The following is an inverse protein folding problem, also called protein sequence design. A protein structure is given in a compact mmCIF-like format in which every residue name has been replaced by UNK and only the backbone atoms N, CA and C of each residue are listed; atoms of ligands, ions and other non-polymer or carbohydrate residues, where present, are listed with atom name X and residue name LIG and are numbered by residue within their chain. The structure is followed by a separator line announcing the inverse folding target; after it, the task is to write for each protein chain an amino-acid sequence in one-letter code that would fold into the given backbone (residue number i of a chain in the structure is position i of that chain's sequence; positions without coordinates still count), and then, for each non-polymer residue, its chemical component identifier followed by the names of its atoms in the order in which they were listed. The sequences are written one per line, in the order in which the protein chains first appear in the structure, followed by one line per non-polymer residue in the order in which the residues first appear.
data_IF_744308482922
#
_entry.id   IF_744308482922
#
_cell.length_a   1.000
_cell.length_b   1.000
_cell.length_c   1.000
_cell.angle_alpha   90.00
_cell.angle_beta   90.00
_cell.angle_gamma   90.00
#
_symmetry.space_group_name_H-M   'P 1'
#
loop_
_entity.id
_entity.type
_entity.pdbx_description
1 polymer ?
#
# COMPACT_ATOMS: atom_id res chain seq x y z
N UNK A 1 -48.00 8.77 31.98
CA UNK A 1 -48.00 7.64 33.26
C UNK A 1 -46.47 7.32 32.86
N UNK A 2 -45.82 7.49 34.13
CA UNK A 2 -44.51 6.85 34.24
C UNK A 2 -43.89 5.52 33.99
N UNK A 3 -43.62 4.90 32.35
CA UNK A 3 -43.25 3.88 32.52
C UNK A 3 -41.92 3.49 32.71
N UNK A 4 -41.17 3.39 33.75
CA UNK A 4 -39.68 2.95 34.26
C UNK A 4 -39.06 2.04 33.08
N UNK A 5 -38.36 2.68 32.45
CA UNK A 5 -37.85 1.63 31.64
C UNK A 5 -36.66 1.10 32.95
N UNK A 6 -36.63 -0.21 33.11
CA UNK A 6 -35.50 -1.05 34.13
C UNK A 6 -34.29 -0.74 33.43
N UNK A 7 -33.86 0.38 33.41
CA UNK A 7 -32.24 0.76 33.55
C UNK A 7 -31.25 -0.29 33.97
N UNK A 8 -31.12 -1.82 33.76
CA UNK A 8 -29.99 -2.70 33.93
C UNK A 8 -29.05 -2.20 34.16
N UNK A 9 -28.28 -1.43 35.21
CA UNK A 9 -27.01 -1.05 35.39
C UNK A 9 -26.06 -1.94 35.24
N UNK A 10 -25.52 -2.02 33.52
CA UNK A 10 -23.93 -2.74 33.04
C UNK A 10 -23.14 -2.53 33.90
N UNK A 11 -22.51 -3.43 34.87
CA UNK A 11 -21.45 -3.81 35.76
C UNK A 11 -20.25 -4.17 34.83
N UNK A 12 -19.36 -3.17 34.53
CA UNK A 12 -18.06 -3.69 34.01
C UNK A 12 -16.95 -3.56 35.05
N UNK A 13 -16.07 -4.38 35.37
CA UNK A 13 -14.97 -4.09 36.24
C UNK A 13 -15.15 -3.61 37.56
N UNK A 14 -16.56 -3.94 38.05
CA UNK A 14 -17.00 -3.21 39.41
C UNK A 14 -17.91 -2.13 39.18
N UNK A 15 -17.69 -1.30 38.35
CA UNK A 15 -18.39 0.40 38.67
C UNK A 15 -19.49 -0.10 37.51
N UNK A 16 -20.61 0.69 37.93
CA UNK A 16 -21.87 0.71 37.95
C UNK A 16 -22.08 2.03 36.30
N UNK A 17 -21.77 1.44 35.27
CA UNK A 17 -21.91 2.12 33.72
C UNK A 17 -22.81 2.33 33.30
N UNK A 18 -23.13 3.32 32.37
CA UNK A 18 -24.42 3.76 31.93
C UNK A 18 -24.59 3.02 30.61
N UNK A 19 -25.71 3.11 30.11
CA UNK A 19 -26.18 2.54 28.67
C UNK A 19 -24.97 2.81 27.63
N UNK A 20 -24.84 1.29 27.11
CA UNK A 20 -24.17 1.44 25.78
C UNK A 20 -24.62 0.78 24.60
N UNK A 21 -23.95 1.13 23.83
CA UNK A 21 -24.13 0.86 22.09
C UNK A 21 -23.42 0.10 21.73
N UNK A 22 -24.05 -1.19 20.75
CA UNK A 22 -22.88 -1.97 19.90
C UNK A 22 -22.27 -1.39 18.41
N UNK A 23 -21.26 -1.35 18.65
CA UNK A 23 -20.06 -0.68 17.18
C UNK A 23 -20.01 -1.60 16.00
N UNK A 24 -19.68 -1.04 15.20
CA UNK A 24 -19.17 -2.54 14.19
C UNK A 24 -18.23 -3.98 14.72
N UNK A 25 -17.36 -3.04 15.13
CA UNK A 25 -16.54 -4.21 15.67
C UNK A 25 -16.78 -5.44 17.02
N UNK A 26 -18.32 -4.75 17.45
CA UNK A 26 -19.05 -5.60 18.33
C UNK A 26 -18.80 -5.18 19.75
N UNK A 27 -17.61 -3.82 19.49
CA UNK A 27 -17.71 -3.71 20.96
C UNK A 27 -19.04 -2.93 21.78
N UNK A 28 -18.81 -3.04 23.35
CA UNK A 28 -19.73 -2.46 23.79
C UNK A 28 -19.63 -0.87 24.24
N UNK A 29 -20.10 0.31 23.31
CA UNK A 29 -19.35 1.52 23.39
C UNK A 29 -20.21 2.03 24.53
N UNK A 30 -19.67 2.66 25.46
CA UNK A 30 -20.51 4.01 26.21
C UNK A 30 -20.12 5.29 25.93
N UNK A 31 -21.19 5.90 24.97
CA UNK A 31 -20.79 7.18 24.44
C UNK A 31 -21.27 8.59 25.77
N UNK A 32 -21.42 8.25 26.73
CA UNK A 32 -21.77 9.22 27.75
C UNK A 32 -20.10 9.04 28.61
N UNK A 33 -19.86 7.80 28.84
CA UNK A 33 -18.59 7.16 29.78
C UNK A 33 -17.82 6.89 29.10
N UNK A 34 -16.95 7.42 27.48
CA UNK A 34 -16.09 6.76 26.73
C UNK A 34 -14.73 5.85 27.54
N UNK A 35 -14.71 4.53 26.96
CA UNK A 35 -13.73 3.98 27.36
C UNK A 35 -12.81 4.08 26.61
N UNK A 36 -11.53 4.76 26.74
CA UNK A 36 -10.47 4.99 25.65
C UNK A 36 -10.31 3.56 25.15
N UNK A 37 -9.68 2.57 25.54
CA UNK A 37 -9.74 1.75 24.49
C UNK A 37 -10.62 1.10 23.58
N UNK A 38 -11.81 1.45 23.87
CA UNK A 38 -13.13 0.87 23.36
C UNK A 38 -13.58 1.74 21.84
N UNK A 39 -12.47 2.71 21.88
CA UNK A 39 -12.43 3.67 20.57
C UNK A 39 -11.26 3.22 19.95
N UNK A 40 -12.11 2.50 18.25
CA UNK A 40 -11.78 1.86 17.28
C UNK A 40 -11.77 2.74 15.91
N UNK A 41 -10.45 3.04 14.76
CA UNK A 41 -11.06 3.64 14.04
C UNK A 41 -11.36 2.92 12.60
N UNK A 42 -11.40 1.32 12.87
CA UNK A 42 -12.42 0.96 12.13
C UNK A 42 -13.88 1.20 12.31
N UNK A 43 -14.37 1.24 13.48
CA UNK A 43 -16.07 1.71 13.97
C UNK A 43 -16.37 3.34 13.77
N UNK A 44 -15.11 4.26 13.33
CA UNK A 44 -15.07 5.09 13.79
C UNK A 44 -15.38 5.38 11.88
N UNK A 45 -14.63 5.26 11.45
CA UNK A 45 -14.25 5.10 9.58
C UNK A 45 -15.88 4.14 8.74
N UNK A 46 -16.18 3.22 9.27
CA UNK A 46 -17.36 2.29 9.13
C UNK A 46 -18.59 3.28 9.14
N UNK A 47 -18.86 3.71 10.62
CA UNK A 47 -20.25 4.71 10.77
C UNK A 47 -19.90 5.67 9.96
N UNK A 48 -19.20 6.68 10.25
CA UNK A 48 -19.03 7.56 8.80
C UNK A 48 -19.36 7.96 7.68
N UNK A 49 -18.77 6.46 7.32
CA UNK A 49 -19.14 6.32 5.64
C UNK A 49 -20.85 5.74 5.26
N UNK A 50 -21.12 5.82 6.10
CA UNK A 50 -22.50 5.23 6.37
C UNK A 50 -23.28 6.37 6.51
N UNK A 51 -22.61 7.71 6.99
CA UNK A 51 -23.68 8.86 7.69
C UNK A 51 -23.74 9.58 6.91
N UNK A 52 -24.88 10.05 6.15
CA UNK A 52 -25.19 10.99 5.46
C UNK A 52 -25.23 12.76 6.01
N UNK A 53 -24.51 13.84 5.32
CA UNK A 53 -24.67 14.66 5.55
C UNK A 53 -25.70 15.84 5.46
N UNK A 54 -25.65 16.80 5.91
CA UNK A 54 -27.41 17.89 5.74
C UNK A 54 -28.23 16.80 6.44
N UNK A 55 -28.45 16.13 7.04
CA UNK A 55 -29.43 15.29 6.98
C UNK A 55 -30.20 14.72 5.92
N UNK A 56 -29.20 14.13 4.95
CA UNK A 56 -29.80 13.87 3.81
C UNK A 56 -30.16 14.07 2.40
N UNK A 57 -29.98 16.44 2.86
CA UNK A 57 -30.86 17.06 2.15
C UNK A 57 -30.11 17.48 0.72
N UNK A 58 -29.19 16.77 0.68
CA UNK A 58 -28.17 16.89 -0.71
C UNK A 58 -28.90 16.27 -1.76
N UNK A 59 -28.26 16.83 -3.35
CA UNK A 59 -28.67 15.99 -4.25
C UNK A 59 -28.46 14.12 -4.14
N UNK A 60 -27.69 13.90 -3.58
CA UNK A 60 -26.87 12.80 -4.10
C UNK A 60 -26.44 12.20 -2.42
N UNK A 61 -26.02 11.02 -2.13
CA UNK A 61 -25.63 10.33 -1.13
C UNK A 61 -24.03 10.76 -0.70
N UNK A 62 -24.55 11.91 0.02
CA UNK A 62 -22.22 12.33 0.50
C UNK A 62 -22.60 11.67 2.15
N UNK A 63 -21.44 11.47 2.64
CA UNK A 63 -21.11 10.85 3.84
C UNK A 63 -20.08 11.90 4.85
N UNK A 64 -20.24 11.94 6.17
CA UNK A 64 -19.52 12.21 6.70
C UNK A 64 -18.18 11.80 6.66
N UNK A 65 -18.05 10.93 6.64
CA UNK A 65 -16.86 9.97 5.92
C UNK A 65 -15.68 11.14 5.15
N UNK A 66 -16.72 11.21 3.51
CA UNK A 66 -16.24 11.84 2.74
C UNK A 66 -15.77 13.18 3.14
N UNK A 67 -16.64 14.05 3.89
CA UNK A 67 -16.20 15.34 4.00
C UNK A 67 -14.80 15.81 5.02
N UNK A 68 -15.05 14.60 6.12
CA UNK A 68 -13.36 14.84 6.87
C UNK A 68 -12.59 14.44 5.93
N UNK A 69 -12.62 13.53 5.19
CA UNK A 69 -11.43 12.98 3.93
C UNK A 69 -11.35 14.54 3.12
N UNK A 70 -12.09 15.59 2.69
CA UNK A 70 -11.69 16.57 2.19
C UNK A 70 -11.22 17.58 2.78
N UNK A 71 -11.86 17.99 4.08
CA UNK A 71 -10.87 18.45 5.19
C UNK A 71 -9.42 18.00 5.82
N UNK A 72 -9.58 16.73 5.70
CA UNK A 72 -7.46 16.68 5.70
C UNK A 72 -6.87 17.15 4.41
N UNK A 73 -7.48 16.53 2.91
CA UNK A 73 -6.76 16.95 1.52
C UNK A 73 -6.48 18.42 1.48
N UNK A 74 -7.87 19.35 2.09
CA UNK A 74 -7.79 20.69 2.40
C UNK A 74 -6.18 21.33 3.26
N UNK A 75 -6.12 20.71 4.34
CA UNK A 75 -5.25 21.03 5.50
C UNK A 75 -3.98 20.58 4.84
N UNK A 76 -3.69 19.11 4.16
CA UNK A 76 -2.21 18.91 3.48
C UNK A 76 -2.28 19.80 2.89
N UNK A 77 -3.05 20.62 1.42
CA UNK A 77 -2.83 21.82 0.66
C UNK A 77 -2.64 22.86 1.40
N UNK A 78 -2.79 23.50 2.41
CA UNK A 78 -2.92 24.17 3.27
C UNK A 78 -1.03 24.64 3.52
N UNK A 79 -0.44 23.25 3.73
CA UNK A 79 0.58 23.14 4.26
C UNK A 79 0.38 22.53 5.82
N UNK A 80 -1.00 22.73 6.18
CA UNK A 80 -0.46 22.36 7.94
C UNK A 80 0.27 21.41 7.98
N UNK A 81 0.14 21.36 9.69
CA UNK A 81 1.12 20.22 10.27
C UNK A 81 0.28 19.14 10.31
N UNK A 82 0.95 17.72 10.63
CA UNK A 82 0.30 16.44 10.52
C UNK A 82 -0.78 16.33 11.06
N UNK A 83 -0.34 16.93 12.53
CA UNK A 83 -1.05 17.22 14.06
C UNK A 83 -2.55 17.94 13.33
N UNK A 84 -2.26 18.61 12.52
CA UNK A 84 -3.56 19.47 12.19
C UNK A 84 -4.54 19.03 11.00
N UNK A 85 -3.82 18.09 10.32
CA UNK A 85 -4.40 17.11 9.15
C UNK A 85 -5.26 15.60 9.71
N UNK A 86 -4.34 15.30 11.04
CA UNK A 86 -5.30 14.21 11.73
C UNK A 86 -6.71 14.92 12.31
N UNK A 87 -6.27 15.90 13.09
CA UNK A 87 -7.48 16.76 13.62
C UNK A 87 -8.48 17.03 12.43
N UNK A 88 -8.26 17.44 11.51
CA UNK A 88 -9.26 17.62 10.60
C UNK A 88 -9.85 16.51 9.91
N UNK A 89 -8.99 15.08 9.78
CA UNK A 89 -9.80 13.98 9.26
C UNK A 89 -10.73 13.37 10.89
N UNK A 90 -10.49 13.69 11.68
CA UNK A 90 -10.93 12.99 13.26
C UNK A 90 -11.98 14.20 13.44
N UNK A 91 -12.19 15.40 13.16
CA UNK A 91 -12.71 16.34 13.76
C UNK A 91 -14.46 15.89 13.91
N UNK A 92 -15.19 15.33 13.20
CA UNK A 92 -16.94 15.00 13.46
C UNK A 92 -16.53 13.58 13.39
N UNK A 93 -15.16 13.11 14.03
CA UNK A 93 -15.11 11.52 14.55
C UNK A 93 -16.00 10.81 15.88
N UNK A 94 -16.63 11.94 16.85
CA UNK A 94 -17.46 11.75 17.62
C UNK A 94 -19.12 11.45 17.15
N UNK A 95 -19.43 11.95 16.27
CA UNK A 95 -20.71 11.56 15.83
C UNK A 95 -21.06 10.48 15.11
N UNK A 96 -19.57 9.88 14.67
CA UNK A 96 -19.64 7.78 14.60
C UNK A 96 -20.71 7.37 15.79
N UNK A 97 -20.59 7.57 17.23
CA UNK A 97 -21.13 7.63 18.19
C UNK A 97 -22.29 8.07 18.92
N UNK A 98 -22.80 9.05 18.01
CA UNK A 98 -23.74 9.95 19.18
C UNK A 98 -24.98 10.45 17.66
N UNK A 99 -24.33 10.63 16.97
CA UNK A 99 -25.14 10.90 15.18
C UNK A 99 -24.77 12.48 14.61
N UNK A 100 -24.42 12.45 13.26
CA UNK A 100 -24.63 14.57 13.01
C UNK A 100 -26.02 14.87 13.11
N UNK A 101 -25.32 16.05 14.08
CA UNK A 101 -27.07 16.89 14.27
C UNK A 101 -26.12 17.97 13.70
N UNK A 102 -27.68 18.83 12.74
CA UNK A 102 -27.03 19.74 11.71
C UNK A 102 -26.88 21.01 12.95
N UNK A 103 -25.62 21.80 12.44
CA UNK A 103 -25.22 23.19 13.41
C UNK A 103 -26.48 24.25 13.46
N UNK A 104 -27.60 24.76 13.14
CA UNK A 104 -28.69 24.82 13.15
C UNK A 104 -29.44 24.59 14.30
N UNK A 105 -29.63 23.10 14.67
CA UNK A 105 -30.50 22.40 15.90
C UNK A 105 -29.36 22.47 17.19
N UNK A 106 -28.08 21.84 16.57
CA UNK A 106 -26.88 21.92 17.80
C UNK A 106 -26.87 23.17 18.77
N UNK A 107 -26.64 24.45 18.32
CA UNK A 107 -26.39 25.36 19.00
C UNK A 107 -27.62 25.69 20.43
N UNK A 108 -28.64 24.48 20.16
CA UNK A 108 -29.73 24.76 21.14
C UNK A 108 -29.86 23.81 22.34
N UNK A 109 -29.09 22.68 22.28
CA UNK A 109 -28.59 21.07 22.11
C UNK A 109 -27.82 21.58 23.89
N UNK A 110 -27.71 21.77 24.69
CA UNK A 110 -26.37 22.21 25.24
C UNK A 110 -26.13 20.98 25.59
N UNK A 111 -26.57 19.87 26.38
CA UNK A 111 -25.96 18.37 26.94
C UNK A 111 -25.43 17.81 25.75
N UNK A 112 -26.00 18.30 24.99
CA UNK A 112 -25.79 17.45 23.59
C UNK A 112 -23.80 18.15 23.06
N UNK A 113 -23.58 19.08 23.43
CA UNK A 113 -22.37 19.87 22.79
C UNK A 113 -21.48 19.14 24.10
N UNK A 114 -22.18 19.08 25.51
CA UNK A 114 -20.94 18.65 26.47
C UNK A 114 -20.84 17.29 26.20
N UNK A 115 -21.75 16.26 25.43
CA UNK A 115 -21.74 14.92 25.72
C UNK A 115 -20.54 14.66 24.11
N UNK A 116 -20.96 15.54 22.93
CA UNK A 116 -19.86 15.53 22.38
C UNK A 116 -18.03 16.23 22.81
N UNK A 117 -18.19 17.22 23.22
CA UNK A 117 -16.95 17.75 23.57
C UNK A 117 -16.18 17.08 24.43
N UNK A 118 -16.87 16.13 24.83
CA UNK A 118 -16.17 14.85 26.20
C UNK A 118 -15.50 13.73 25.42
N UNK A 119 -16.54 13.33 24.36
CA UNK A 119 -16.17 12.35 23.54
C UNK A 119 -15.25 12.27 22.63
N UNK A 120 -15.15 13.49 22.20
CA UNK A 120 -14.39 13.94 20.62
C UNK A 120 -13.18 14.12 21.99
N UNK A 121 -12.70 14.94 22.56
CA UNK A 121 -11.83 14.69 23.75
C UNK A 121 -10.93 13.75 23.40
N UNK A 122 -12.16 12.59 24.13
CA UNK A 122 -11.78 10.71 24.58
C UNK A 122 -11.21 10.29 23.00
N UNK A 123 -11.41 10.71 22.02
CA UNK A 123 -10.95 10.09 20.64
C UNK A 123 -9.74 10.64 20.48
N UNK A 124 -9.39 12.19 20.45
CA UNK A 124 -7.89 13.03 20.73
C UNK A 124 -7.11 12.45 21.16
N UNK A 125 -7.41 11.99 23.01
CA UNK A 125 -6.34 11.66 23.47
C UNK A 125 -6.10 9.91 23.01
N UNK A 126 -6.75 9.17 22.54
CA UNK A 126 -6.74 7.87 21.97
C UNK A 126 -5.54 7.70 20.97
N UNK A 127 -5.89 8.92 20.37
CA UNK A 127 -4.95 8.94 19.27
C UNK A 127 -3.80 9.70 18.98
N UNK A 128 -3.22 10.60 20.86
CA UNK A 128 -1.91 11.25 20.90
C UNK A 128 -1.77 12.68 20.37
N UNK A 129 -3.93 13.32 20.46
CA UNK A 129 -3.65 14.56 20.20
C UNK A 129 -4.34 14.92 21.80
N UNK A 130 -3.67 15.73 22.52
CA UNK A 130 -3.27 16.12 23.97
C UNK A 130 -4.17 17.57 23.68
N UNK A 131 -2.80 18.15 23.17
CA UNK A 131 -3.64 19.61 23.87
C UNK A 131 -3.86 20.48 22.31
N UNK A 132 -4.54 21.24 21.71
CA UNK A 132 -4.68 22.13 20.73
C UNK A 132 -4.37 23.28 20.99
N UNK A 133 -3.68 24.42 20.27
CA UNK A 133 -3.29 26.04 20.20
C UNK A 133 -4.57 26.56 19.97
N UNK A 134 -4.66 27.66 20.34
CA UNK A 134 -5.52 28.67 19.22
C UNK A 134 -5.66 28.28 17.82
N UNK A 135 -4.23 28.87 17.10
CA UNK A 135 -3.73 28.52 15.86
C UNK A 135 -4.24 27.14 15.37
N UNK A 136 -4.29 26.62 15.80
CA UNK A 136 -4.73 24.93 15.19
C UNK A 136 -6.04 24.84 15.17
N UNK A 137 -6.54 24.94 16.43
CA UNK A 137 -8.27 24.58 16.43
C UNK A 137 -8.72 25.86 15.65
N UNK A 138 -8.42 27.11 15.16
CA UNK A 138 -8.56 28.06 14.33
C UNK A 138 -8.35 27.82 13.12
N UNK A 139 -7.45 26.83 12.43
CA UNK A 139 -6.73 26.17 11.28
C UNK A 139 -7.80 24.83 11.06
N UNK A 140 -8.17 24.20 11.81
CA UNK A 140 -9.72 23.03 11.71
C UNK A 140 -10.75 23.75 11.89
N UNK A 141 -10.86 24.74 12.30
CA UNK A 141 -12.21 25.30 11.79
C UNK A 141 -12.18 26.21 10.50
N UNK A 142 -11.39 26.65 9.84
CA UNK A 142 -11.41 27.44 9.10
C UNK A 142 -11.57 26.57 7.18
N UNK A 143 -10.51 24.89 8.03
CA UNK A 143 -10.99 24.48 6.87
C UNK A 143 -12.86 23.83 6.72
N UNK A 144 -13.52 23.20 8.05
CA UNK A 144 -14.68 22.68 8.29
C UNK A 144 -15.58 23.57 7.17
N UNK A 145 -15.28 24.80 7.69
CA UNK A 145 -16.09 26.15 7.63
C UNK A 145 -16.24 26.35 5.68
N UNK A 146 -14.48 26.16 5.32
CA UNK A 146 -14.66 25.79 3.86
C UNK A 146 -14.90 24.87 3.11
N UNK A 147 -14.96 23.48 3.78
CA UNK A 147 -15.54 22.47 3.44
C UNK A 147 -17.18 22.57 3.21
N UNK A 148 -17.78 23.28 4.02
CA UNK A 148 -19.45 23.51 4.28
C UNK A 148 -20.03 24.18 3.76
N UNK A 149 -18.75 25.32 3.14
CA UNK A 149 -19.80 26.41 1.87
C UNK A 149 -19.50 25.53 0.80
N UNK A 150 -18.39 25.25 0.30
CA UNK A 150 -18.23 24.72 -1.27
C UNK A 150 -19.91 23.28 -1.35
N UNK A 151 -19.54 22.61 -0.32
CA UNK A 151 -20.85 21.64 -0.10
C UNK A 151 -22.06 21.97 -0.59
N UNK A 152 -22.22 22.86 0.42
CA UNK A 152 -24.02 23.68 -0.32
C UNK A 152 -23.74 24.10 -1.60
N UNK A 153 -22.78 24.99 -1.58
CA UNK A 153 -22.82 25.79 -3.06
C UNK A 153 -22.66 24.62 -4.72
N UNK A 154 -22.33 23.41 -4.35
CA UNK A 154 -22.30 22.37 -5.05
C UNK A 154 -23.29 21.60 -4.96
N UNK A 155 -23.47 21.38 -4.37
CA UNK A 155 -24.99 20.27 -3.87
C UNK A 155 -26.12 20.56 -4.41
N UNK A 156 -26.17 21.84 -3.71
CA UNK A 156 -27.41 22.74 -3.66
C UNK A 156 -27.78 23.92 -4.66
N UNK A 157 -26.49 24.93 -5.36
CA UNK A 157 -26.45 25.76 -5.63
C UNK A 157 -26.70 27.34 -4.78
N UNK A 158 -26.47 26.89 -2.93
CA UNK A 158 -26.62 27.67 -2.25
C UNK A 158 -25.66 28.21 -1.73
N UNK A 159 -25.43 29.57 -1.37
CA UNK A 159 -24.14 30.62 -0.84
C UNK A 159 -24.80 30.76 1.42
N UNK A 160 -24.14 29.99 1.78
CA UNK A 160 -24.58 29.87 3.21
C UNK A 160 -23.60 31.21 4.31
N UNK A 161 -22.49 31.86 3.71
CA UNK A 161 -21.80 32.86 4.33
C UNK A 161 -22.05 34.08 3.45
N UNK A 162 -22.00 35.02 3.86
CA UNK A 162 -21.59 36.30 3.19
C UNK A 162 -20.07 36.34 2.43
N UNK A 163 -19.11 35.60 3.05
CA UNK A 163 -17.47 35.69 2.52
C UNK A 163 -17.60 34.49 2.48
N UNK A 164 -16.69 34.68 1.13
CA UNK A 164 -16.40 33.44 0.13
C UNK A 164 -15.17 32.45 1.17
N UNK A 165 -15.52 31.63 1.34
CA UNK A 165 -14.06 31.02 2.14
C UNK A 165 -12.99 30.57 1.43
N UNK A 166 -11.88 30.72 1.12
CA UNK A 166 -10.75 30.09 1.06
C UNK A 166 -10.68 28.52 0.68
N UNK A 167 -10.38 28.42 -0.78
CA UNK A 167 -9.64 26.72 -1.01
C UNK A 167 -8.29 26.55 -1.81
N UNK A 168 -8.03 25.25 -1.23
CA UNK A 168 -6.61 25.47 -2.14
C UNK A 168 -7.16 24.04 -3.16
N UNK A 169 -8.06 23.04 -3.04
CA UNK A 169 -8.02 21.95 -3.10
C UNK A 169 -9.69 22.15 -4.26
N UNK A 170 -9.26 21.28 -5.28
CA UNK A 170 -10.73 20.65 -5.84
C UNK A 170 -11.29 19.64 -5.23
N UNK A 171 -12.36 20.02 -4.08
CA UNK A 171 -12.83 18.76 -3.41
C UNK A 171 -13.87 17.82 -4.22
N UNK A 172 -14.07 16.51 -3.62
CA UNK A 172 -14.42 15.44 -4.73
C UNK A 172 -15.82 15.35 -3.84
N UNK A 173 -16.90 16.16 -4.61
CA UNK A 173 -18.25 16.08 -4.24
C UNK A 173 -19.37 14.61 -4.67
N UNK A 174 -18.48 14.20 -5.13
CA UNK A 174 -19.50 13.10 -6.35
C UNK A 174 -19.71 11.96 -5.30
N UNK A 175 -21.08 11.26 -5.88
CA UNK A 175 -21.29 10.37 -5.13
C UNK A 175 -20.29 9.08 -5.16
N UNK A 176 -20.58 8.84 -4.39
CA UNK A 176 -19.40 7.76 -3.63
C UNK A 176 -19.83 6.48 -2.93
N UNK A 177 -19.36 5.28 -3.27
CA UNK A 177 -20.11 4.15 -2.67
C UNK A 177 -19.18 4.04 -1.25
N UNK A 178 -19.78 3.61 0.06
CA UNK A 178 -19.40 4.19 1.29
C UNK A 178 -18.09 3.31 1.67
N UNK A 179 -18.45 2.08 1.00
CA UNK A 179 -17.17 1.05 1.01
C UNK A 179 -15.53 1.48 0.75
N UNK A 180 -15.78 2.70 -0.38
CA UNK A 180 -14.22 3.08 -0.90
C UNK A 180 -14.49 3.74 -0.25
N UNK A 181 -15.18 4.73 0.69
CA UNK A 181 -14.63 6.02 1.33
C UNK A 181 -14.42 5.33 2.60
N UNK A 182 -15.05 4.37 3.33
CA UNK A 182 -14.03 3.81 4.25
C UNK A 182 -12.94 3.41 4.63
N UNK A 183 -12.45 2.99 3.29
CA UNK A 183 -11.46 2.59 3.03
C UNK A 183 -10.10 3.33 2.88
N UNK A 184 -10.17 4.96 2.46
CA UNK A 184 -9.94 5.85 1.97
C UNK A 184 -9.71 6.64 3.26
N UNK A 185 -10.56 6.68 4.08
CA UNK A 185 -10.58 7.36 5.44
C UNK A 185 -9.25 6.62 6.37
N UNK A 186 -9.72 5.34 6.48
CA UNK A 186 -8.48 4.15 7.16
C UNK A 186 -7.49 4.55 6.22
N UNK A 187 -6.62 4.52 5.16
CA UNK A 187 -5.68 4.78 4.89
C UNK A 187 -5.08 6.34 5.02
N UNK A 188 -6.48 7.10 5.06
CA UNK A 188 -5.66 8.57 5.47
C UNK A 188 -5.44 8.59 6.54
N UNK A 189 -6.05 8.07 7.36
CA UNK A 189 -5.90 7.94 9.19
C UNK A 189 -4.11 7.28 9.74
N UNK A 190 -4.10 6.06 8.76
CA UNK A 190 -2.54 5.01 8.81
C UNK A 190 -1.74 6.14 8.60
N UNK A 191 -1.84 6.67 7.55
CA UNK A 191 -0.84 7.55 6.87
C UNK A 191 -0.48 8.25 7.55
N UNK A 192 -0.89 9.51 8.83
CA UNK A 192 -1.32 10.37 9.23
C UNK A 192 -0.60 9.53 10.92
N UNK A 193 -0.89 9.08 11.30
CA UNK A 193 -0.62 8.06 12.29
C UNK A 193 0.76 7.72 12.36
N UNK A 194 1.75 7.60 11.06
CA UNK A 194 2.59 7.03 10.84
C UNK A 194 2.74 5.55 10.43
N UNK A 195 1.22 4.95 11.03
CA UNK A 195 1.11 3.63 10.53
C UNK A 195 1.25 3.59 9.21
N UNK A 196 2.50 3.44 8.62
CA UNK A 196 2.68 2.38 7.40
C UNK A 196 1.98 1.13 7.19
N UNK A 197 1.00 1.14 6.29
CA UNK A 197 0.19 -0.20 6.02
C UNK A 197 1.15 -1.08 6.75
N UNK A 198 0.48 -2.27 7.71
CA UNK A 198 1.58 -3.49 7.91
C UNK A 198 2.04 -4.15 6.54
N UNK A 199 3.41 -3.87 6.08
CA UNK A 199 3.43 -4.97 4.64
C UNK A 199 4.22 -5.78 4.94
N UNK A 200 4.39 -6.57 4.42
CA UNK A 200 5.23 -7.74 4.49
C UNK A 200 5.46 -7.94 2.89
N UNK A 201 6.51 -7.80 2.52
CA UNK A 201 6.80 -7.66 0.84
C UNK A 201 8.45 -8.83 0.74
N UNK A 202 8.01 -9.44 -0.22
CA UNK A 202 9.42 -10.60 -0.54
C UNK A 202 9.78 -10.27 -1.51
N UNK A 203 11.47 -9.92 -1.91
CA UNK A 203 12.52 -9.73 -2.99
C UNK A 203 13.29 -10.94 -3.36
N UNK A 204 13.43 -11.67 -4.70
CA UNK A 204 14.21 -12.79 -4.77
C UNK A 204 14.75 -12.69 -5.83
N UNK A 205 16.55 -12.90 -5.46
CA UNK A 205 17.13 -12.82 -6.87
C UNK A 205 18.07 -14.07 -7.03
N UNK A 206 18.62 -14.81 -7.82
CA UNK A 206 19.02 -15.67 -7.92
C UNK A 206 20.59 -15.90 -8.03
N UNK A 207 20.95 -16.58 -6.67
CA UNK A 207 22.61 -16.32 -6.69
C UNK A 207 23.36 -17.66 -6.73
N UNK A 208 23.93 -17.77 -7.65
CA UNK A 208 24.59 -18.52 -7.86
C UNK A 208 23.95 -20.46 -7.77
N UNK A 209 23.55 -20.48 -7.72
CA UNK A 209 22.57 -21.43 -8.25
C UNK A 209 21.59 -22.06 -7.03
N UNK A 210 21.77 -20.83 -5.83
CA UNK A 210 21.01 -20.48 -4.97
C UNK A 210 19.97 -19.62 -5.38
N UNK A 211 19.29 -18.76 -4.14
CA UNK A 211 18.07 -17.92 -4.09
C UNK A 211 18.99 -16.95 -3.15
N UNK A 212 19.00 -15.52 -2.88
CA UNK A 212 18.54 -14.47 -2.36
C UNK A 212 17.32 -14.00 -1.81
N UNK A 213 17.07 -14.11 -0.63
CA UNK A 213 15.37 -13.46 -0.73
C UNK A 213 15.88 -12.17 0.37
N UNK A 214 15.17 -11.56 0.29
CA UNK A 214 14.82 -9.99 1.34
C UNK A 214 13.17 -10.25 1.73
N UNK A 215 13.08 -10.15 2.91
CA UNK A 215 12.14 -9.86 3.66
C UNK A 215 12.29 -8.62 4.05
N UNK A 216 10.96 -7.57 4.10
CA UNK A 216 10.73 -6.13 4.16
C UNK A 216 9.58 -6.58 4.72
N UNK A 217 9.22 -5.47 6.29
CA UNK A 217 8.15 -5.43 6.68
C UNK A 217 8.26 -3.85 7.76
N UNK A 218 7.66 -3.69 8.45
CA UNK A 218 6.92 -2.37 9.29
C UNK A 218 8.46 -2.39 10.25
N UNK A 219 9.79 -1.54 10.14
CA UNK A 219 10.84 -1.60 10.75
C UNK A 219 11.75 -2.53 11.27
N UNK A 220 11.01 -3.99 10.57
CA UNK A 220 12.18 -5.48 10.39
C UNK A 220 12.38 -5.53 9.19
N UNK A 221 13.47 -6.37 9.52
CA UNK A 221 13.63 -7.11 7.94
C UNK A 221 14.41 -8.63 8.47
N UNK A 222 14.38 -9.34 6.97
CA UNK A 222 15.50 -10.47 7.08
C UNK A 222 16.12 -10.68 6.15
N UNK A 223 17.25 -11.24 5.99
CA UNK A 223 17.73 -11.86 4.69
C UNK A 223 18.17 -12.93 4.52
N UNK A 224 17.85 -14.15 3.77
CA UNK A 224 18.86 -15.46 4.12
C UNK A 224 19.15 -16.23 2.61
N UNK A 225 19.99 -16.64 2.87
CA UNK A 225 20.27 -17.66 1.55
C UNK A 225 19.00 -19.32 1.05
N UNK A 226 18.32 -19.65 0.27
CA UNK A 226 17.51 -20.36 0.25
C UNK A 226 18.08 -21.05 -0.85
N UNK A 227 17.85 -22.86 -0.96
CA UNK A 227 18.47 -23.61 -2.25
C UNK A 227 17.34 -23.71 -3.24
N UNK A 228 15.89 -23.62 -2.77
CA UNK A 228 14.89 -23.83 -3.46
C UNK A 228 14.52 -22.34 -3.65
N UNK A 229 13.24 -22.41 -4.43
CA UNK A 229 12.21 -21.03 -4.47
C UNK A 229 10.89 -21.67 -3.38
N UNK A 230 10.79 -23.33 -3.17
CA UNK A 230 9.86 -23.66 -2.43
C UNK A 230 10.16 -23.33 -0.92
N UNK A 231 11.66 -23.52 0.05
CA UNK A 231 12.16 -23.04 0.73
C UNK A 231 11.80 -21.71 1.58
N UNK A 232 11.70 -20.94 0.08
CA UNK A 232 11.44 -19.36 0.43
C UNK A 232 10.21 -19.39 0.33
N UNK A 233 9.16 -19.68 -0.22
CA UNK A 233 7.86 -19.88 0.39
C UNK A 233 7.06 -20.85 1.06
N UNK A 234 7.87 -21.54 1.34
CA UNK A 234 7.32 -22.25 3.08
C UNK A 234 7.53 -21.50 3.84
N UNK A 235 9.07 -20.26 4.00
CA UNK A 235 9.73 -19.69 4.97
C UNK A 235 8.47 -18.59 5.52
N UNK A 236 8.19 -17.98 4.06
CA UNK A 236 7.08 -17.14 3.86
C UNK A 236 5.76 -17.50 3.26
N UNK A 237 5.18 -17.96 3.95
CA UNK A 237 3.83 -18.42 3.06
C UNK A 237 3.10 -17.13 2.83
N UNK A 238 2.54 -16.00 3.69
CA UNK A 238 1.37 -15.34 3.90
C UNK A 238 2.03 -13.95 3.30
N UNK A 239 3.45 -13.24 2.44
CA UNK A 239 3.04 -12.08 2.28
C UNK A 239 2.31 -11.43 1.39
N UNK A 240 2.85 -9.81 1.61
CA UNK A 240 1.74 -9.55 0.69
C UNK A 240 1.86 -9.43 -0.74
N UNK A 241 2.99 -9.28 -1.13
CA UNK A 241 4.17 -9.57 -2.59
C UNK A 241 4.78 -10.26 -2.65
N UNK A 242 5.27 -11.36 -3.81
CA UNK A 242 6.50 -12.16 -3.61
C UNK A 242 6.86 -11.70 -5.09
N UNK A 243 8.27 -10.83 -5.27
CA UNK A 243 8.77 -10.12 -6.53
C UNK A 243 10.03 -11.01 -6.69
N UNK A 244 10.09 -11.67 -7.93
CA UNK A 244 11.73 -12.63 -7.84
C UNK A 244 12.13 -11.44 -9.56
N UNK A 245 13.88 -11.40 -9.47
CA UNK A 245 14.45 -11.03 -11.27
C UNK A 245 14.88 -12.78 -11.77
N UNK A 246 13.63 -13.26 -11.93
CA UNK A 246 14.04 -14.39 -13.19
C UNK A 246 12.71 -14.67 -13.80
N UNK A 247 12.93 -15.04 -15.38
CA UNK A 247 11.57 -15.00 -16.26
C UNK A 247 10.21 -16.04 -15.85
N UNK A 248 9.01 -15.30 -15.68
CA UNK A 248 8.12 -16.28 -15.34
C UNK A 248 7.31 -16.35 -16.63
N UNK A 249 6.34 -17.73 -16.51
CA UNK A 249 5.89 -17.89 -18.02
C UNK A 249 7.13 -18.45 -19.32
N UNK A 250 6.66 -18.82 -20.64
CA UNK A 250 7.55 -19.23 -21.53
C UNK A 250 7.01 -19.44 -22.77
N UNK A 251 7.59 -18.91 -24.05
CA UNK A 251 7.28 -18.79 -24.67
C UNK A 251 7.23 -20.21 -25.30
N UNK A 252 6.28 -20.56 -26.33
CA UNK A 252 6.36 -21.80 -26.99
C UNK A 252 6.46 -21.45 -28.49
N UNK A 253 6.24 -20.39 -28.86
CA UNK A 253 5.93 -19.80 -30.41
C UNK A 253 6.68 -18.56 -30.59
N UNK A 254 6.65 -18.00 -31.78
CA UNK A 254 7.59 -16.61 -31.84
C UNK A 254 6.21 -15.55 -32.26
N UNK A 255 5.14 -16.01 -31.83
CA UNK A 255 3.95 -15.00 -31.76
C UNK A 255 4.17 -14.81 -29.88
N UNK A 256 4.24 -15.26 -29.08
CA UNK A 256 4.27 -15.22 -27.83
C UNK A 256 5.07 -14.09 -27.23
N UNK A 257 4.44 -12.68 -27.23
CA UNK A 257 5.12 -11.51 -26.78
C UNK A 257 5.18 -11.70 -25.00
N UNK A 258 6.81 -11.93 -24.66
CA UNK A 258 7.31 -11.46 -23.49
C UNK A 258 7.41 -10.18 -23.45
N UNK A 259 8.00 -9.47 -21.87
CA UNK A 259 7.27 -8.74 -21.14
C UNK A 259 9.19 -8.03 -21.64
N UNK A 260 10.30 -8.74 -21.97
CA UNK A 260 11.64 -8.37 -21.70
C UNK A 260 11.76 -7.69 -22.71
N UNK A 261 10.99 -8.08 -24.21
CA UNK A 261 11.68 -7.54 -25.45
C UNK A 261 11.20 -5.89 -25.39
N UNK A 262 9.84 -5.46 -24.69
CA UNK A 262 9.13 -4.19 -24.36
C UNK A 262 10.13 -2.83 -23.47
N UNK A 263 10.67 -3.83 -22.11
CA UNK A 263 11.60 -3.41 -21.20
C UNK A 263 12.88 -2.70 -21.17
N UNK A 264 13.15 -4.18 -22.50
CA UNK A 264 14.94 -3.91 -23.20
C UNK A 264 14.52 -2.05 -24.11
N UNK A 265 13.59 -2.57 -24.72
CA UNK A 265 13.47 -0.90 -25.58
C UNK A 265 13.12 0.54 -24.58
N UNK A 266 12.39 0.45 -23.41
CA UNK A 266 12.38 1.86 -22.30
C UNK A 266 13.83 1.70 -21.98
N UNK A 267 14.53 0.84 -21.48
CA UNK A 267 15.73 1.20 -20.29
C UNK A 267 16.79 1.85 -21.58
N UNK A 268 16.72 1.89 -22.47
CA UNK A 268 17.72 2.25 -23.81
C UNK A 268 18.74 1.65 -23.33
N UNK A 269 19.53 2.61 -23.06
CA UNK A 269 21.69 2.10 -23.03
C UNK A 269 21.67 0.46 -22.39
N UNK A 270 20.65 0.65 -20.96
CA UNK A 270 20.98 -0.24 -20.52
C UNK A 270 19.67 -1.57 -20.74
N UNK A 271 19.19 -1.80 -21.99
CA UNK A 271 18.64 -2.58 -21.77
C UNK A 271 19.48 -4.08 -22.46
N UNK A 272 20.90 -3.92 -22.48
CA UNK A 272 21.82 -5.09 -22.48
C UNK A 272 21.91 -5.87 -21.44
N UNK A 273 21.25 -5.25 -20.32
CA UNK A 273 21.06 -6.12 -19.25
C UNK A 273 19.83 -7.08 -19.10
N UNK A 274 18.84 -7.13 -19.86
CA UNK A 274 17.81 -7.59 -20.72
C UNK A 274 18.10 -8.78 -21.63
N UNK A 275 18.54 -10.03 -20.88
CA UNK A 275 18.51 -11.12 -22.05
C UNK A 275 17.17 -11.63 -22.33
N UNK A 276 17.61 -12.15 -23.78
CA UNK A 276 16.55 -13.31 -24.59
C UNK A 276 15.89 -14.47 -23.22
N UNK A 277 14.67 -14.37 -23.07
CA UNK A 277 14.52 -15.54 -22.62
C UNK A 277 14.00 -16.86 -23.46
N UNK A 278 14.88 -18.07 -22.91
CA UNK A 278 14.72 -18.96 -24.12
C UNK A 278 13.01 -19.87 -23.83
N UNK A 279 13.28 -20.46 -25.02
CA UNK A 279 11.60 -20.83 -25.11
C UNK A 279 11.47 -22.13 -24.01
N UNK A 280 10.34 -22.68 -23.74
CA UNK A 280 10.35 -23.66 -22.78
C UNK A 280 10.83 -25.37 -23.10
N UNK A 281 11.28 -25.52 -24.71
CA UNK A 281 11.44 -26.73 -25.09
C UNK A 281 12.82 -26.49 -24.71
N UNK A 282 13.55 -25.16 -25.22
CA UNK A 282 15.06 -25.31 -24.32
C UNK A 282 15.72 -25.31 -22.77
N UNK A 283 14.37 -24.97 -22.19
CA UNK A 283 15.15 -25.11 -20.66
C UNK A 283 14.86 -26.31 -19.74
N UNK A 284 13.92 -27.26 -20.74
CA UNK A 284 14.23 -28.85 -20.28
C UNK A 284 14.88 -29.40 -21.02
N UNK A 285 15.84 -28.98 -21.95
CA UNK A 285 17.01 -30.01 -22.55
C UNK A 285 17.77 -30.42 -21.62
N UNK A 286 18.85 -31.76 -22.30
CA UNK A 286 19.64 -32.24 -21.22
C UNK A 286 21.12 -31.38 -21.32
N UNK A 287 21.45 -30.62 -22.08
CA UNK A 287 22.50 -30.16 -22.10
C UNK A 287 22.50 -29.00 -23.42
N UNK A 288 23.14 -27.69 -23.50
CA UNK A 288 23.37 -26.78 -23.96
C UNK A 288 23.39 -26.50 -25.29
N UNK A 289 23.88 -28.12 -26.70
CA UNK A 289 23.31 -27.94 -27.72
C UNK A 289 22.15 -28.38 -28.11
N UNK A 290 21.37 -29.32 -27.21
CA UNK A 290 20.71 -29.80 -27.27
C UNK A 290 18.96 -27.58 -27.18
N UNK A 291 19.36 -27.26 -26.09
CA UNK A 291 18.99 -26.07 -25.92
C UNK A 291 19.09 -25.08 -26.85
N UNK A 292 19.93 -24.82 -27.79
CA UNK A 292 20.41 -24.21 -28.16
C UNK A 292 19.56 -24.52 -29.93
N UNK A 293 19.51 -26.07 -30.22
CA UNK A 293 18.75 -26.23 -31.41
C UNK A 293 17.46 -26.30 -30.94
N UNK A 294 16.56 -26.14 -29.81
CA UNK A 294 15.23 -26.43 -29.55
C UNK A 294 15.04 -25.09 -29.40
N UNK A 295 15.78 -23.67 -29.28
CA UNK A 295 15.18 -22.49 -29.46
C UNK A 295 15.45 -21.93 -30.79
N UNK A 296 16.26 -22.48 -32.01
CA UNK A 296 16.37 -21.95 -33.01
C UNK A 296 14.76 -22.64 -33.55
N UNK A 297 14.63 -23.69 -33.31
CA UNK A 297 13.47 -24.41 -33.98
C UNK A 297 12.28 -23.82 -33.61
N UNK A 298 11.86 -23.03 -32.53
CA UNK A 298 10.54 -22.47 -31.72
C UNK A 298 11.19 -21.01 -32.13
N UNK A 299 12.14 -20.32 -31.63
CA UNK A 299 12.30 -18.80 -31.62
C UNK A 299 12.97 -18.11 -33.06
N UNK A 300 13.51 -19.08 -33.62
CA UNK A 300 14.15 -19.23 -34.84
C UNK A 300 16.11 -18.21 -34.23
N UNK A 301 15.79 -18.38 -33.41
CA UNK A 301 17.02 -17.99 -32.75
C UNK A 301 18.38 -18.52 -31.78
N UNK A 302 19.48 -18.49 -31.92
CA UNK A 302 20.45 -19.07 -30.60
C UNK A 302 20.44 -18.41 -29.57
N UNK A 303 20.75 -19.12 -28.26
CA UNK A 303 21.01 -18.97 -27.08
C UNK A 303 21.97 -17.80 -26.47
N UNK A 304 22.30 -17.11 -26.24
CA UNK A 304 23.28 -16.47 -25.37
C UNK A 304 23.98 -17.64 -24.38
N UNK A 305 25.60 -17.49 -23.43
CA UNK A 305 25.81 -18.30 -22.78
C UNK A 305 25.69 -17.74 -21.30
N UNK A 306 24.83 -16.41 -21.73
CA UNK A 306 24.26 -15.77 -20.24
C UNK A 306 22.43 -16.39 -20.02
N UNK A 307 21.55 -16.47 -21.38
CA UNK A 307 20.63 -17.30 -21.26
C UNK A 307 20.61 -18.69 -20.70
N UNK A 308 21.68 -19.46 -21.22
CA UNK A 308 21.95 -20.95 -21.06
C UNK A 308 22.37 -20.62 -19.46
N UNK A 309 23.20 -20.22 -18.59
CA UNK A 309 23.94 -19.97 -17.31
C UNK A 309 22.38 -19.84 -16.55
N UNK A 310 21.15 -19.55 -16.58
CA UNK A 310 19.78 -18.90 -15.86
C UNK A 310 19.22 -20.13 -16.24
N UNK A 311 18.95 -20.48 -17.72
CA UNK A 311 18.30 -21.63 -17.61
C UNK A 311 17.77 -22.72 -16.58
N UNK A 312 18.56 -23.14 -15.79
CA UNK A 312 18.33 -24.24 -14.50
C UNK A 312 17.36 -23.47 -13.47
N UNK A 313 18.02 -21.86 -13.54
CA UNK A 313 16.67 -21.21 -12.50
C UNK A 313 15.44 -20.57 -12.60
N UNK A 314 15.13 -20.92 -14.21
CA UNK A 314 13.75 -20.77 -15.18
C UNK A 314 13.67 -21.92 -14.87
N UNK A 315 14.17 -23.23 -15.32
CA UNK A 315 13.56 -24.59 -15.30
C UNK A 315 12.96 -24.80 -13.80
N UNK A 316 13.64 -24.13 -12.75
CA UNK A 316 12.74 -24.84 -10.95
C UNK A 316 11.70 -24.17 -10.89
N UNK A 317 11.68 -22.74 -11.36
CA UNK A 317 10.48 -21.93 -11.27
C UNK A 317 8.97 -22.82 -12.02
N UNK A 318 9.23 -22.85 -13.20
CA UNK A 318 8.63 -23.08 -13.86
C UNK A 318 7.89 -24.47 -13.46
N UNK A 319 8.79 -25.33 -13.18
CA UNK A 319 8.32 -27.03 -12.14
C UNK A 319 7.66 -26.31 -11.03
N UNK A 320 8.15 -25.33 -10.39
CA UNK A 320 7.14 -24.82 -8.99
C UNK A 320 6.00 -24.60 -9.20
N UNK A 321 5.60 -23.85 -10.48
CA UNK A 321 4.48 -23.15 -10.44
C UNK A 321 3.46 -23.92 -11.38
N UNK A 322 4.04 -24.95 -11.55
CA UNK A 322 3.28 -26.23 -12.10
C UNK A 322 3.36 -27.15 -10.95
N UNK A 323 3.89 -27.22 -10.09
CA UNK A 323 3.97 -28.15 -9.47
C UNK A 323 2.70 -27.54 -7.91
N UNK A 324 2.83 -26.22 -7.99
CA UNK A 324 1.75 -25.43 -6.78
C UNK A 324 0.54 -24.69 -7.33
N UNK A 325 0.19 -24.49 -8.10
CA UNK A 325 -0.92 -23.63 -8.91
C UNK A 325 -1.06 -22.29 -8.02
N UNK A 326 -1.37 -22.09 -7.04
CA UNK A 326 -1.45 -21.43 -5.99
C UNK A 326 -0.45 -20.39 -5.82
N UNK A 327 0.42 -20.48 -6.73
CA UNK A 327 1.76 -19.51 -6.33
C UNK A 327 1.46 -18.89 -8.23
N UNK A 328 0.52 -19.86 -9.12
CA UNK A 328 0.65 -18.80 -10.31
C UNK A 328 -0.03 -17.55 -10.41
N UNK A 329 0.47 -16.91 -11.28
CA UNK A 329 0.56 -15.19 -10.82
C UNK A 329 0.47 -14.53 -9.38
N UNK A 330 0.92 -15.39 -8.50
CA UNK A 330 0.83 -14.52 -7.15
C UNK A 330 3.07 -14.26 -6.71
N UNK A 331 3.40 -15.18 -7.29
CA UNK A 331 4.98 -14.60 -7.52
C UNK A 331 5.20 -14.48 -9.21
N UNK A 332 5.79 -12.89 -9.38
CA UNK A 332 5.85 -12.14 -10.06
C UNK A 332 6.53 -12.14 -10.54
N UNK A 333 7.04 -11.43 -11.75
CA UNK A 333 8.66 -11.39 -12.49
C UNK A 333 8.76 -9.87 -12.34
N UNK A 334 10.13 -9.27 -11.87
CA UNK A 334 10.32 -7.78 -12.28
C UNK A 334 12.00 -7.75 -12.30
N UNK A 335 12.44 -6.95 -13.17
CA UNK A 335 14.31 -6.69 -13.20
C UNK A 335 14.56 -5.45 -12.51
N UNK A 336 15.59 -5.31 -11.71
CA UNK A 336 15.96 -4.80 -10.61
C UNK A 336 16.68 -3.45 -11.49
N UNK A 337 16.95 -3.40 -12.78
CA UNK A 337 18.03 -2.22 -13.13
C UNK A 337 16.45 -1.17 -13.90
N UNK A 338 15.09 -1.91 -14.17
CA UNK A 338 14.01 -0.73 -14.63
C UNK A 338 13.75 -0.54 -13.19
N UNK A 339 13.33 -1.50 -12.15
CA UNK A 339 12.88 -0.77 -10.40
C UNK A 339 13.94 0.30 -10.33
N UNK A 340 15.13 0.23 -10.60
CA UNK A 340 15.72 1.43 -9.92
C UNK A 340 15.99 2.40 -10.95
N UNK A 341 15.39 2.09 -12.39
CA UNK A 341 15.26 3.61 -12.80
C UNK A 341 13.70 4.24 -12.60
N UNK A 342 12.55 3.26 -12.13
CA UNK A 342 11.26 3.20 -11.79
C UNK A 342 11.85 4.77 -10.35
N UNK A 343 12.15 3.97 -9.06
CA UNK A 343 12.07 4.61 -7.90
C UNK A 343 13.46 6.01 -8.18
N UNK A 344 13.93 5.95 -9.02
CA UNK A 344 14.94 7.18 -9.30
C UNK A 344 13.98 8.30 -9.96
N UNK A 345 13.31 8.21 -10.24
CA UNK A 345 12.29 9.10 -10.91
C UNK A 345 12.74 8.90 -12.57
N UNK A 346 12.64 7.70 -13.14
CA UNK A 346 12.84 7.45 -14.61
C UNK A 346 14.41 7.90 -15.03
N UNK A 347 15.45 7.79 -14.36
CA UNK A 347 16.64 7.87 -14.66
C UNK A 347 17.37 6.80 -14.00
N UNK A 348 17.91 5.93 -14.98
CA UNK A 348 18.90 4.76 -14.93
C UNK A 348 19.96 4.76 -14.32
N UNK A 349 20.38 4.33 -13.24
CA UNK A 349 21.64 4.16 -12.49
C UNK A 349 23.08 3.67 -13.81
N UNK A 350 23.71 4.51 -13.92
CA UNK A 350 25.02 3.70 -14.92
C UNK A 350 26.05 3.49 -14.50
N UNK A 351 26.10 3.86 -13.07
CA UNK A 351 27.33 2.45 -12.71
C UNK A 351 27.03 1.23 -12.52
N UNK A 352 28.27 0.62 -12.72
CA UNK A 352 28.09 -0.95 -12.98
C UNK A 352 27.91 -1.54 -10.78
N UNK A 353 26.74 -2.67 -11.38
CA UNK A 353 26.31 -2.81 -9.81
C UNK A 353 27.33 -3.66 -9.24
N UNK A 354 28.56 -4.00 -9.48
CA UNK A 354 29.66 -4.95 -9.11
C UNK A 354 30.63 -3.77 -8.47
N UNK A 355 30.34 -2.59 -8.58
CA UNK A 355 31.45 -1.52 -8.25
C UNK A 355 30.66 -0.73 -6.62
N UNK A 356 32.03 -0.68 -5.97
CA UNK A 356 31.45 0.16 -4.72
C UNK A 356 30.33 1.34 -5.21
N UNK A 357 30.97 2.16 -6.17
CA UNK A 357 30.05 3.36 -6.70
C UNK A 357 28.48 2.95 -6.80
N UNK A 358 28.49 1.98 -8.21
CA UNK A 358 27.03 1.24 -8.02
C UNK A 358 26.49 0.60 -6.97
N UNK A 359 26.70 0.05 -5.89
CA UNK A 359 26.60 -0.09 -4.90
C UNK A 359 25.55 0.97 -4.21
N UNK A 360 26.44 1.74 -3.91
CA UNK A 360 26.28 2.79 -3.20
C UNK A 360 24.89 3.66 -3.83
N UNK A 361 25.02 4.14 -4.94
CA UNK A 361 24.08 4.55 -5.81
C UNK A 361 22.39 3.91 -5.70
N UNK A 362 22.89 3.03 -5.63
CA UNK A 362 21.36 1.61 -5.51
C UNK A 362 21.06 2.16 -4.17
N UNK A 363 21.96 1.50 -3.14
CA UNK A 363 21.60 1.99 -1.80
C UNK A 363 21.14 3.41 -1.36
N UNK A 364 21.60 4.43 -1.76
CA UNK A 364 20.43 6.20 -1.95
C UNK A 364 19.49 5.91 -2.60
N UNK A 365 19.07 5.21 -3.12
CA UNK A 365 17.47 5.07 -3.98
C UNK A 365 17.04 4.49 -3.16
N UNK A 366 17.41 3.04 -2.68
CA UNK A 366 16.59 2.44 -1.60
C UNK A 366 16.20 3.05 -0.05
N UNK A 367 17.04 4.00 0.10
CA UNK A 367 17.29 4.53 1.78
C UNK A 367 16.20 5.66 1.47
N UNK A 368 15.63 5.70 0.63
CA UNK A 368 14.20 6.95 0.23
C UNK A 368 13.26 6.30 0.69
N UNK A 369 13.73 4.58 0.41
CA UNK A 369 12.32 3.75 0.48
C UNK A 369 11.91 2.92 1.66
N UNK A 370 13.40 2.81 2.14
CA UNK A 370 13.32 1.56 3.38
C UNK A 370 14.58 2.22 4.17
N UNK A 371 14.33 2.86 5.74
CA UNK A 371 15.88 3.55 5.99
C UNK A 371 16.77 2.16 6.21
N UNK A 372 16.32 1.49 6.77
CA UNK A 372 17.19 0.09 6.83
C UNK A 372 17.69 -0.66 6.21
N UNK A 373 17.98 -0.07 4.54
CA UNK A 373 18.45 -0.94 3.53
C UNK A 373 19.96 -1.10 3.71
N UNK A 374 21.05 -0.27 4.29
CA UNK A 374 22.09 -0.52 4.94
C UNK A 374 22.36 -1.67 5.74
N UNK A 375 21.64 -1.87 7.08
CA UNK A 375 21.67 -2.73 8.11
C UNK A 375 21.36 -4.37 7.19
N UNK A 376 20.49 -4.39 6.05
CA UNK A 376 20.06 -5.35 5.28
C UNK A 376 21.51 -5.85 4.93
N UNK A 377 21.97 -5.01 3.89
CA UNK A 377 23.16 -5.45 3.34
C UNK A 377 24.76 -5.87 4.67
N UNK A 378 24.44 -5.28 5.40
CA UNK A 378 25.80 -5.41 6.61
C UNK A 378 25.44 -6.63 7.04
N UNK A 379 23.73 -7.37 7.41
CA UNK A 379 23.49 -8.47 8.03
C UNK A 379 24.06 -9.83 7.31
N UNK A 380 23.67 -9.28 6.01
CA UNK A 380 23.99 -10.09 4.90
C UNK A 380 25.57 -10.83 4.73
N UNK A 381 25.99 -9.37 4.87
CA UNK A 381 27.53 -9.66 4.66
C UNK A 381 28.24 -10.27 6.05
N UNK A 382 27.85 -10.65 6.80
CA UNK A 382 28.58 -10.58 7.96
C UNK A 382 28.05 -12.21 8.72
N UNK A 383 26.90 -12.66 7.73
CA UNK A 383 26.89 -13.83 7.81
C UNK A 383 27.39 -14.90 6.65
N UNK A 384 27.64 -14.31 5.54
CA UNK A 384 29.00 -14.99 4.24
C UNK A 384 29.92 -13.99 4.27
N UNK A 385 31.16 -14.59 5.09
CA UNK A 385 32.44 -13.61 5.13
C UNK A 385 33.20 -14.00 4.09
N UNK A 386 32.68 -15.09 3.03
CA UNK A 386 33.71 -14.88 1.95
C UNK A 386 33.22 -15.47 0.78
N UNK A 387 33.08 -14.11 -0.10
CA UNK A 387 32.14 -13.93 -1.61
C UNK A 387 31.51 -12.87 -1.38
N UNK A 388 31.70 -11.44 -1.71
CA UNK A 388 31.42 -10.28 -2.02
C UNK A 388 29.86 -10.41 -3.43
N UNK A 389 29.05 -10.68 -3.14
CA UNK A 389 27.48 -10.32 -4.12
C UNK A 389 26.45 -9.81 -2.93
N UNK A 390 26.86 -8.03 -2.84
CA UNK A 390 26.07 -7.30 -2.73
C UNK A 390 25.36 -7.01 -3.36
N UNK A 391 25.72 -6.92 -4.62
CA UNK A 391 25.06 -6.57 -5.85
C UNK A 391 23.11 -7.71 -5.62
N UNK A 392 23.53 -8.74 -5.91
CA UNK A 392 22.31 -9.89 -5.47
C UNK A 392 21.31 -9.22 -4.36
N UNK A 393 21.97 -9.00 -3.70
CA UNK A 393 21.03 -8.61 -2.20
C UNK A 393 20.40 -7.20 -2.55
N UNK A 394 21.02 -6.38 -3.19
CA UNK A 394 20.73 -5.25 -3.33
C UNK A 394 19.31 -5.02 -4.89
N UNK A 395 19.84 -6.03 -5.07
CA UNK A 395 18.32 -6.74 -6.47
C UNK A 395 17.00 -7.35 -5.53
N UNK A 396 17.64 -8.10 -4.95
CA UNK A 396 16.69 -8.57 -3.85
C UNK A 396 15.73 -7.76 -3.58
N UNK A 397 16.32 -6.95 -2.91
CA UNK A 397 15.81 -5.51 -1.79
C UNK A 397 15.35 -4.81 -2.72
N UNK A 398 15.54 -4.46 -4.00
CA UNK A 398 14.96 -3.44 -5.02
C UNK A 398 13.61 -4.28 -4.96
N UNK A 399 13.38 -6.02 -5.16
CA UNK A 399 12.40 -6.03 -5.41
C UNK A 399 11.29 -6.01 -4.14
N UNK A 400 12.15 -6.04 -3.17
CA UNK A 400 11.07 -5.83 -1.73
C UNK A 400 10.13 -4.43 -1.51
N UNK A 401 11.50 -3.60 -1.86
CA UNK A 401 10.65 -2.20 -1.61
C UNK A 401 9.35 -1.82 -3.34
N UNK A 402 10.03 -2.46 -4.10
CA UNK A 402 8.83 -2.50 -5.37
C UNK A 402 7.63 -3.05 -4.82
N UNK A 403 8.00 -4.43 -4.06
CA UNK A 403 6.26 -4.66 -3.53
C UNK A 403 5.35 -3.83 -2.45
N UNK A 404 6.99 -3.17 -1.51
CA UNK A 404 6.28 -2.40 -0.84
C UNK A 404 5.18 -1.53 -1.76
N UNK A 405 5.90 -0.53 -2.55
CA UNK A 405 5.47 0.46 -3.29
C UNK A 405 4.28 -0.14 -3.81
N UNK A 406 3.96 -1.21 -4.59
CA UNK A 406 2.40 -1.40 -5.34
C UNK A 406 1.57 -1.81 -4.22
N UNK A 407 1.93 -1.65 -2.85
CA UNK A 407 0.39 -1.71 -2.05
C UNK A 407 -0.20 0.01 -1.63
N UNK A 408 0.61 0.63 -1.90
CA UNK A 408 0.57 1.69 -1.57
C UNK A 408 0.16 2.88 -2.90
N UNK A 409 0.55 2.43 -4.12
CA UNK A 409 0.57 2.95 -5.42
C UNK A 409 -0.40 2.38 -6.50
N UNK A 410 -0.39 0.78 -6.20
CA UNK A 410 -1.36 -0.18 -7.13
C UNK A 410 0.25 -0.11 -8.06
N UNK A 411 -0.14 -1.49 -8.71
CA UNK A 411 0.47 -2.44 -9.35
C UNK A 411 0.83 -2.30 -10.79
N UNK A 412 1.83 -1.80 -12.02
CA UNK A 412 1.68 -2.00 -13.08
C UNK A 412 1.99 -3.02 -13.97
N UNK A 413 1.83 -2.83 -14.92
CA UNK A 413 2.31 -4.55 -15.42
C UNK A 413 3.17 -4.55 -17.08
N UNK A 414 4.25 -4.67 -17.33
CA UNK A 414 4.43 -4.76 -19.08
C UNK A 414 4.42 -5.71 -19.26
N UNK A 415 3.57 -6.27 -21.05
CA UNK A 415 3.05 -5.01 -21.19
C UNK A 415 2.05 -4.87 -20.40
N UNK A 416 1.32 -3.88 -20.58
CA UNK A 416 0.05 -3.55 -20.28
C UNK A 416 -1.23 -4.74 -20.05
N UNK A 417 -1.07 -5.48 -21.23
CA UNK A 417 -2.12 -6.41 -21.44
C UNK A 417 -1.27 -7.54 -21.88
N UNK A 418 -1.07 -8.03 -20.49
CA UNK A 418 0.15 -9.66 -20.43
C UNK A 418 -0.85 -10.84 -21.61
N UNK A 419 -0.04 -11.57 -22.41
CA UNK A 419 -0.83 -12.55 -22.64
C UNK A 419 -0.21 -13.80 -22.04
N UNK A 420 -0.89 -14.80 -21.35
CA UNK A 420 -0.58 -16.01 -21.17
C UNK A 420 0.03 -17.21 -21.79
N UNK A 421 1.27 -18.17 -20.94
CA UNK A 421 1.86 -18.91 -21.58
C UNK A 421 0.87 -20.18 -21.50
N UNK A 422 0.90 -20.99 -22.51
CA UNK A 422 0.30 -22.20 -22.59
C UNK A 422 0.04 -23.45 -21.67
N UNK A 423 0.69 -22.84 -20.49
CA UNK A 423 -0.10 -23.25 -19.32
C UNK A 423 -0.40 -22.42 -18.01
N UNK A 424 -0.85 -21.33 -18.85
CA UNK A 424 -1.95 -20.72 -18.15
C UNK A 424 -1.15 -19.18 -17.12
N UNK A 425 0.75 -19.20 -17.38
CA UNK A 425 1.10 -18.33 -16.54
C UNK A 425 1.06 -17.00 -16.97
N UNK A 426 0.73 -15.79 -16.62
CA UNK A 426 0.75 -14.39 -17.05
C UNK A 426 2.28 -14.12 -17.37
N UNK A 427 2.73 -13.75 -18.46
CA UNK A 427 3.88 -13.49 -18.96
C UNK A 427 3.88 -11.68 -18.59
N UNK A 428 4.48 -11.66 -17.40
CA UNK A 428 4.61 -9.82 -17.27
C UNK A 428 5.73 -9.27 -16.64
N UNK A 429 6.37 -8.45 -16.50
CA UNK A 429 7.07 -7.75 -15.59
C UNK A 429 6.65 -6.33 -14.74
N UNK A 430 6.45 -6.37 -13.38
CA UNK A 430 5.36 -5.86 -12.49
C UNK A 430 6.79 -4.56 -12.40
N UNK A 431 5.85 -3.47 -11.60
CA UNK A 431 6.54 -2.10 -11.82
C UNK A 431 5.39 -1.09 -11.12
N UNK A 432 6.02 -0.18 -10.51
CA UNK A 432 5.59 0.59 -9.77
C UNK A 432 6.13 2.41 -10.16
N UNK A 433 4.93 3.13 -10.80
CA UNK A 433 5.28 4.57 -11.13
C UNK A 433 5.44 5.83 -10.53
#
# INVERSE_FOLDING_TARGET
MKNGLKVSKNIVKGVIMGDYILTYSKTKFFPLEPILEDIDILDIAHALSLMTRANGHFKHFYSVAQHSINCFREAESRGYSKKVQLCCLLHDASESYISDITRPVKKNLHEYYHIEARLQSSIFERYGITLLNEDEEKQISDVDDAMLYYEFLELMGNEIFDIVPLIYIKPDFSERVFSSVEKEFISSFNKLMGHQSDYSCIGIDACNGKWVAVHISNGEFDVRKFSTIDEICDAYPNCDSYIIDIPIGLPESKADLRPDLFVKKLLGKKGSSIFEVPCRQAIYSENKVDARNHNIEVMGKSLSEQSLGIAKAIKQIDEFLLKRPKWKNKLVESHPEFCFSKLNNDRPILEDKKTPAGQNARLDVLRRYYPHANQIVEKFLADVPYRKKADDVIDAMCLAVIGKEMIEKGIKTIPENPAQDSRGIIMQMVYVE
#
